data_IF_151309167929
#
_entry.id   IF_151309167929
#
_cell.length_a   1.000
_cell.length_b   1.000
_cell.length_c   1.000
_cell.angle_alpha   90.00
_cell.angle_beta   90.00
_cell.angle_gamma   90.00
#
_symmetry.space_group_name_H-M   'P 1'
#
loop_
_entity.id
_entity.type
_entity.pdbx_description
1 polymer ?
#
# COMPACT_ATOMS: atom_id res chain seq x y z
N UNK A 1 -0.95 18.94 11.29
CA UNK A 1 -0.56 18.00 12.24
C UNK A 1 -1.98 18.64 13.38
N UNK A 2 -2.41 19.56 13.23
CA UNK A 2 -3.47 19.81 14.60
C UNK A 2 -5.13 19.40 13.70
N UNK A 3 -5.83 18.98 14.79
CA UNK A 3 -7.02 18.59 14.33
C UNK A 3 -8.24 19.60 15.45
N UNK A 4 -9.40 19.56 14.96
CA UNK A 4 -10.92 19.97 15.79
C UNK A 4 -11.41 18.94 15.76
N UNK A 5 -12.23 19.06 17.14
CA UNK A 5 -13.28 18.39 17.34
C UNK A 5 -14.64 18.58 16.73
N UNK A 6 -15.87 18.44 17.33
CA UNK A 6 -17.51 19.12 17.08
C UNK A 6 -17.68 20.21 17.93
N UNK A 7 -16.96 20.42 18.87
CA UNK A 7 -16.94 21.22 20.05
C UNK A 7 -16.16 22.59 19.85
N UNK A 8 -15.34 22.05 19.07
CA UNK A 8 -14.26 23.42 18.25
C UNK A 8 -13.09 23.10 19.53
N UNK A 9 -12.80 22.35 20.32
CA UNK A 9 -11.48 22.23 20.65
C UNK A 9 -10.16 21.69 19.80
N UNK A 10 -9.27 22.02 19.94
CA UNK A 10 -8.23 22.05 19.50
C UNK A 10 -6.70 21.07 20.14
N UNK A 11 -6.53 19.96 19.30
CA UNK A 11 -5.30 19.02 19.30
C UNK A 11 -4.83 18.68 18.74
N UNK A 12 -3.37 18.67 18.91
CA UNK A 12 -2.21 17.69 18.68
C UNK A 12 -1.92 16.23 18.08
N UNK A 13 -2.22 16.23 16.64
CA UNK A 13 -2.45 14.76 16.50
C UNK A 13 -0.95 14.28 16.68
N UNK A 14 -1.12 13.28 17.50
CA UNK A 14 0.30 12.39 17.63
C UNK A 14 -0.01 11.06 17.19
N UNK A 15 -0.98 10.89 16.73
CA UNK A 15 -0.81 9.25 16.28
C UNK A 15 -1.25 9.25 14.66
N UNK A 16 -1.14 10.46 13.72
CA UNK A 16 -1.44 10.22 12.46
C UNK A 16 -1.78 9.13 12.05
N UNK A 17 -3.09 8.75 12.03
CA UNK A 17 -3.98 8.15 11.66
C UNK A 17 -2.74 5.99 11.78
N UNK A 18 -2.32 6.13 13.15
CA UNK A 18 -1.38 4.96 12.45
C UNK A 18 0.11 5.36 11.41
N UNK A 19 0.56 6.02 11.30
CA UNK A 19 1.14 7.22 10.16
C UNK A 19 1.13 7.08 9.02
N UNK A 20 -0.35 6.93 8.85
CA UNK A 20 -0.84 7.00 7.27
C UNK A 20 -0.81 8.35 6.65
N UNK A 21 -0.33 9.51 7.93
CA UNK A 21 -0.63 10.75 7.56
C UNK A 21 0.56 11.55 7.70
N UNK A 22 1.81 11.11 7.77
CA UNK A 22 3.40 11.35 7.53
C UNK A 22 3.31 13.22 7.23
N UNK A 23 2.64 13.24 5.88
CA UNK A 23 2.52 14.55 5.48
C UNK A 23 2.00 15.66 5.89
N UNK A 24 1.06 14.99 7.33
CA UNK A 24 -0.22 15.74 8.04
C UNK A 24 -1.13 15.86 7.20
N UNK A 25 -2.14 16.30 7.95
CA UNK A 25 -4.09 16.25 7.82
C UNK A 25 -3.68 17.77 6.26
N UNK A 26 -5.12 16.92 5.49
CA UNK A 26 -5.06 17.72 3.84
C UNK A 26 -3.91 18.77 3.65
N UNK A 27 -2.83 18.14 3.19
CA UNK A 27 -1.54 18.40 2.73
C UNK A 27 -1.96 19.13 1.65
N UNK A 28 -2.04 20.48 1.03
CA UNK A 28 -2.29 21.58 -0.26
C UNK A 28 -1.64 20.70 -1.49
N UNK A 29 -0.76 20.40 -1.61
CA UNK A 29 -0.10 19.88 -2.79
C UNK A 29 -0.88 18.63 -2.78
N UNK A 30 -1.29 17.59 -2.41
CA UNK A 30 -1.77 16.23 -2.48
C UNK A 30 -3.55 16.43 -2.58
N UNK A 31 -4.15 17.75 -1.56
CA UNK A 31 -5.58 17.95 -2.56
C UNK A 31 -5.32 17.99 -3.58
N UNK A 32 -4.97 18.78 -3.74
CA UNK A 32 -4.63 19.44 -5.30
C UNK A 32 -4.64 18.79 -6.60
N UNK A 33 -3.45 17.75 -6.56
CA UNK A 33 -3.31 16.39 -7.04
C UNK A 33 -4.70 15.57 -7.33
N UNK A 34 -5.41 15.39 -6.40
CA UNK A 34 -6.32 14.55 -6.30
C UNK A 34 -8.03 15.37 -6.62
N UNK A 35 -7.87 16.57 -6.96
CA UNK A 35 -8.73 16.87 -7.00
C UNK A 35 -8.97 17.40 -8.49
N UNK A 36 -8.20 17.33 -8.80
CA UNK A 36 -7.34 17.92 -10.38
C UNK A 36 -7.71 16.65 -10.94
N UNK A 37 -7.13 15.45 -10.39
CA UNK A 37 -7.50 14.18 -11.27
C UNK A 37 -9.11 13.23 -11.08
N UNK A 38 -9.87 13.87 -10.06
CA UNK A 38 -11.32 13.47 -9.85
C UNK A 38 -11.84 13.88 -10.99
N UNK A 39 -11.21 15.40 -11.34
CA UNK A 39 -12.10 15.97 -12.68
C UNK A 39 -11.77 15.70 -13.98
N UNK A 40 -10.58 14.76 -13.91
CA UNK A 40 -10.46 13.93 -15.40
C UNK A 40 -10.95 12.47 -15.50
N UNK A 41 -10.31 11.51 -14.48
CA UNK A 41 -10.39 10.29 -14.76
C UNK A 41 -10.15 9.46 -13.43
N UNK A 42 -10.82 8.39 -13.17
CA UNK A 42 -10.91 8.11 -11.54
C UNK A 42 -10.02 6.21 -11.60
N UNK A 43 -11.01 5.81 -12.50
CA UNK A 43 -10.81 4.64 -12.67
C UNK A 43 -11.00 3.93 -14.26
N UNK A 44 -9.78 2.58 -14.48
CA UNK A 44 -9.54 2.53 -16.14
C UNK A 44 -10.01 0.94 -15.75
N UNK A 45 -10.11 0.24 -14.46
CA UNK A 45 -9.47 -1.02 -14.14
C UNK A 45 -7.92 -1.41 -14.81
N UNK A 46 -7.39 -2.50 -14.22
CA UNK A 46 -6.01 -2.93 -15.09
C UNK A 46 -6.03 -3.51 -16.87
N UNK A 47 -7.98 -3.67 -17.15
CA UNK A 47 -8.29 -4.06 -19.08
C UNK A 47 -7.52 -2.71 -19.60
N UNK A 48 -7.27 -1.56 -19.22
CA UNK A 48 -6.95 -0.76 -20.09
C UNK A 48 -6.11 0.24 -19.32
N UNK A 49 -5.22 0.71 -20.18
CA UNK A 49 -3.64 1.45 -19.71
C UNK A 49 -4.28 2.92 -19.87
N UNK A 50 -3.73 3.75 -18.72
CA UNK A 50 -4.17 5.21 -18.49
C UNK A 50 -2.44 5.39 -18.61
N UNK A 51 -2.33 6.69 -18.68
CA UNK A 51 -1.56 7.84 -18.92
C UNK A 51 -0.35 8.21 -17.79
N UNK A 52 -1.27 7.50 -16.14
CA UNK A 52 -0.21 8.13 -14.88
C UNK A 52 0.30 6.73 -14.37
N UNK A 53 -0.56 5.60 -14.42
CA UNK A 53 0.52 4.14 -13.66
C UNK A 53 1.37 4.58 -14.30
N UNK A 54 1.79 4.15 -15.54
CA UNK A 54 3.81 4.03 -15.43
C UNK A 54 4.06 5.26 -15.41
N UNK A 55 4.03 6.39 -15.14
CA UNK A 55 5.08 7.77 -14.20
C UNK A 55 5.07 7.31 -12.96
N UNK A 56 3.93 6.78 -12.20
CA UNK A 56 3.99 6.40 -10.95
C UNK A 56 5.00 5.33 -10.75
N UNK A 57 4.74 4.49 -11.27
CA UNK A 57 5.13 2.96 -11.11
C UNK A 57 6.95 3.45 -11.42
N UNK A 58 7.57 3.86 -12.35
CA UNK A 58 8.80 4.19 -12.42
C UNK A 58 9.19 5.17 -11.39
N UNK A 59 8.45 6.30 -11.04
CA UNK A 59 9.07 6.89 -9.52
C UNK A 59 9.13 6.15 -8.49
N UNK A 60 8.18 5.48 -8.48
CA UNK A 60 8.23 4.62 -6.96
C UNK A 60 9.49 3.53 -7.12
N UNK A 61 9.95 2.61 -8.68
CA UNK A 61 10.77 1.88 -8.38
C UNK A 61 12.04 2.74 -8.43
N UNK A 62 12.39 3.97 -8.86
CA UNK A 62 13.49 4.90 -8.31
C UNK A 62 13.58 5.09 -6.94
N UNK A 63 12.60 5.51 -6.39
CA UNK A 63 12.77 5.64 -5.12
C UNK A 63 12.91 4.47 -4.13
N UNK A 64 12.43 3.51 -4.38
CA UNK A 64 12.79 2.56 -3.91
C UNK A 64 14.22 1.29 -3.95
N UNK A 65 14.25 1.36 -5.13
CA UNK A 65 15.56 1.07 -5.88
C UNK A 65 15.41 -0.75 -6.41
N UNK A 66 13.87 -0.95 -6.54
CA UNK A 66 13.39 -1.91 -6.94
C UNK A 66 13.29 -2.04 -8.59
N UNK A 67 13.26 -2.94 -9.40
CA UNK A 67 13.08 -3.02 -10.95
C UNK A 67 11.45 -3.19 -11.25
N UNK A 68 10.77 -3.50 -10.19
CA UNK A 68 8.98 -3.76 -10.70
C UNK A 68 8.21 -3.22 -9.04
N UNK A 69 7.13 -2.57 -9.30
CA UNK A 69 6.27 -2.71 -8.30
C UNK A 69 4.90 -3.03 -8.64
N UNK A 70 3.86 -3.69 -7.85
CA UNK A 70 2.93 -3.93 -8.28
C UNK A 70 1.59 -3.31 -7.41
N UNK A 71 1.22 -2.12 -7.16
CA UNK A 71 0.01 -1.56 -6.49
C UNK A 71 -1.00 -2.41 -6.00
N UNK A 72 -1.31 -2.32 -4.81
CA UNK A 72 -2.44 -2.34 -4.44
C UNK A 72 -3.02 -1.38 -3.32
N UNK A 73 -4.77 -1.62 -2.95
CA UNK A 73 -5.16 -0.75 -1.95
C UNK A 73 -4.78 -0.56 -0.51
N UNK A 74 -4.46 -2.08 0.11
CA UNK A 74 -4.72 -2.06 1.87
C UNK A 74 -3.58 -2.50 1.57
N UNK A 75 -2.99 -2.18 3.03
CA UNK A 75 -1.51 -2.74 3.38
C UNK A 75 -1.78 -3.92 3.55
N UNK A 76 -3.10 -4.95 3.97
CA UNK A 76 -3.21 -6.51 3.89
C UNK A 76 -3.04 -7.49 2.54
N UNK A 77 -3.53 -6.19 1.72
CA UNK A 77 -3.91 -7.19 0.14
C UNK A 77 -2.09 -6.93 -0.41
N UNK A 78 -1.17 -5.73 -0.32
CA UNK A 78 0.19 -5.90 -0.04
C UNK A 78 1.20 -7.20 0.41
N UNK A 79 0.58 -7.62 1.61
CA UNK A 79 1.27 -8.27 2.50
C UNK A 79 0.59 -9.63 1.77
N UNK A 80 -0.59 -10.27 1.69
CA UNK A 80 -0.90 -11.43 0.87
C UNK A 80 -0.61 -11.23 -0.75
N UNK A 81 0.27 -10.22 -1.74
CA UNK A 81 0.29 -10.49 -3.06
C UNK A 81 2.12 -10.71 -2.40
N UNK A 82 2.69 -10.16 -1.52
CA UNK A 82 3.80 -10.64 -1.02
C UNK A 82 3.85 -12.13 -1.39
N UNK A 83 3.34 -12.65 -0.09
CA UNK A 83 3.36 -14.20 0.54
C UNK A 83 2.72 -14.90 -1.29
N UNK A 84 2.35 -14.42 -2.55
CA UNK A 84 1.76 -14.87 -3.86
C UNK A 84 3.01 -15.19 -3.81
N UNK A 85 3.82 -14.04 -4.44
CA UNK A 85 4.68 -13.90 -5.18
C UNK A 85 5.82 -14.59 -4.41
N UNK A 86 6.38 -15.08 -3.10
CA UNK A 86 7.74 -15.63 -2.59
C UNK A 86 6.74 -17.33 -2.57
N UNK A 87 5.96 -17.27 -2.45
CA UNK A 87 4.91 -18.90 -3.03
C UNK A 87 5.27 -19.50 -3.98
N UNK A 88 5.16 -18.27 -4.95
CA UNK A 88 5.12 -19.05 -6.30
C UNK A 88 6.85 -19.42 -6.84
N UNK A 89 7.75 -18.03 -6.20
CA UNK A 89 9.11 -17.93 -6.75
C UNK A 89 9.73 -19.61 -5.80
N UNK A 90 9.00 -19.47 -4.72
CA UNK A 90 9.91 -21.19 -4.14
C UNK A 90 9.42 -22.58 -4.59
N UNK A 91 8.36 -22.15 -5.36
CA UNK A 91 8.20 -23.44 -6.32
C UNK A 91 8.89 -23.73 -7.49
N UNK A 92 8.58 -22.37 -8.55
CA UNK A 92 8.86 -22.27 -9.35
C UNK A 92 10.59 -22.08 -9.90
N UNK A 93 11.52 -21.41 -9.08
CA UNK A 93 12.77 -21.08 -8.90
C UNK A 93 13.74 -21.73 -7.76
N UNK A 94 12.99 -21.74 -6.74
CA UNK A 94 13.75 -22.13 -5.60
C UNK A 94 13.92 -23.92 -5.59
N UNK A 95 12.57 -24.53 -6.11
CA UNK A 95 12.53 -25.69 -6.09
C UNK A 95 12.12 -26.65 -4.97
N UNK A 96 11.12 -25.69 -4.15
CA UNK A 96 10.30 -25.96 -2.89
C UNK A 96 9.28 -27.15 -3.18
N UNK A 97 9.44 -27.92 -2.90
CA UNK A 97 8.11 -29.30 -2.88
C UNK A 97 6.88 -28.62 -2.66
N UNK A 98 5.87 -28.52 -3.46
CA UNK A 98 4.36 -28.72 -3.61
C UNK A 98 3.92 -28.71 -2.38
N UNK A 99 3.19 -27.84 -2.00
CA UNK A 99 2.75 -27.52 -0.35
C UNK A 99 3.25 -27.67 0.83
N UNK A 100 4.63 -27.49 0.55
CA UNK A 100 5.82 -27.32 1.50
C UNK A 100 6.29 -26.18 2.01
N UNK A 101 5.72 -25.01 1.63
CA UNK A 101 6.26 -23.64 1.40
C UNK A 101 6.15 -23.28 2.49
N UNK A 102 6.32 -22.76 3.38
CA UNK A 102 6.77 -22.31 4.63
C UNK A 102 6.83 -21.01 4.71
N UNK A 103 6.43 -19.69 5.28
CA UNK A 103 6.81 -18.56 6.05
C UNK A 103 6.88 -17.95 7.30
N UNK A 104 7.93 -17.82 7.32
CA UNK A 104 8.80 -17.46 9.13
C UNK A 104 7.91 -16.03 8.85
N UNK A 105 6.89 -15.95 10.64
CA UNK A 105 6.80 -14.57 11.20
C UNK A 105 7.06 -14.62 12.22
N UNK A 106 7.27 -13.02 12.73
CA UNK A 106 7.45 -13.11 14.13
C UNK A 106 6.24 -13.08 15.35
N UNK A 107 6.71 -13.75 16.78
CA UNK A 107 5.66 -13.63 17.57
C UNK A 107 5.10 -12.11 17.42
N UNK A 108 3.58 -11.28 17.74
CA UNK A 108 2.69 -10.74 17.98
C UNK A 108 3.03 -9.89 16.68
N UNK A 109 3.42 -10.08 15.68
CA UNK A 109 3.47 -9.44 14.23
C UNK A 109 1.99 -8.92 14.13
N UNK A 110 2.14 -7.80 13.26
CA UNK A 110 0.67 -7.30 12.53
C UNK A 110 0.62 -7.10 11.13
N UNK A 111 0.15 -7.69 10.48
CA UNK A 111 -0.01 -8.13 8.77
C UNK A 111 -1.63 -7.76 8.41
N UNK A 112 -2.84 -7.32 9.26
CA UNK A 112 -3.99 -7.24 8.59
C UNK A 112 -4.78 -7.99 9.05
N UNK A 113 -5.65 -8.01 8.59
CA UNK A 113 -6.79 -8.72 9.19
C UNK A 113 -7.40 -10.08 8.24
N UNK A 114 -7.20 -10.42 7.33
CA UNK A 114 -7.21 -11.65 6.60
C UNK A 114 -6.76 -12.89 7.45
N UNK A 115 -7.60 -13.76 6.58
CA UNK A 115 -7.37 -14.89 7.20
C UNK A 115 -5.86 -15.64 6.84
N UNK A 116 -5.03 -15.30 5.84
CA UNK A 116 -4.11 -15.84 5.36
C UNK A 116 -2.85 -14.73 6.33
N UNK A 117 -2.90 -13.65 6.69
CA UNK A 117 -2.09 -12.84 7.38
C UNK A 117 -2.34 -12.54 8.99
N UNK A 118 -3.49 -13.39 9.13
CA UNK A 118 -3.56 -13.22 10.84
C UNK A 118 -3.13 -14.58 11.42
N UNK A 119 -2.32 -14.37 12.23
CA UNK A 119 -1.95 -14.99 13.19
C UNK A 119 -2.37 -15.14 14.47
#
# INVERSE_FOLDING_TARGET
SWVWDVDGNRYLDMLSAYSALNQGHRHPDIIAAAVEQLGLLTLTSRAFHNDLMGPFLKALCEATGFEKALPMNTGAEAVETAIKMVRKWGYKVKGVAEGKAEIIVCENNFHGRTTTIVG
#
